data_IF_574673743584
#
_entry.id   IF_574673743584
#
_cell.length_a   1.000
_cell.length_b   1.000
_cell.length_c   1.000
_cell.angle_alpha   90.00
_cell.angle_beta   90.00
_cell.angle_gamma   90.00
#
_symmetry.space_group_name_H-M   'P 1'
#
loop_
_entity.id
_entity.type
_entity.pdbx_description
1 polymer ?
#
# COMPACT_ATOMS: atom_id res chain seq x y z
N UNK A 1 24.68 -6.92 -1.54
CA UNK A 1 24.75 -7.35 -3.19
C UNK A 1 23.92 -8.37 -3.58
N UNK A 2 22.84 -7.71 -3.90
CA UNK A 2 21.54 -8.81 -3.75
C UNK A 2 21.14 -9.43 -5.32
N UNK A 3 20.16 -10.57 -5.33
CA UNK A 3 20.12 -10.92 -6.74
C UNK A 3 19.42 -10.20 -7.60
N UNK A 4 19.89 -9.24 -8.38
CA UNK A 4 19.54 -9.20 -9.75
C UNK A 4 20.26 -10.35 -10.78
N UNK A 5 19.33 -11.47 -10.46
CA UNK A 5 20.23 -12.52 -11.19
C UNK A 5 20.63 -12.92 -12.82
N UNK A 6 19.82 -11.75 -13.57
CA UNK A 6 19.41 -11.81 -15.10
C UNK A 6 19.29 -10.74 -15.21
N UNK A 7 19.39 -10.08 -15.09
CA UNK A 7 19.18 -8.06 -15.19
C UNK A 7 20.38 -7.40 -14.93
N UNK A 8 20.78 -6.70 -16.47
CA UNK A 8 21.28 -5.46 -15.93
C UNK A 8 20.69 -4.53 -14.84
N UNK A 9 21.45 -3.48 -14.23
CA UNK A 9 20.76 -2.33 -13.49
C UNK A 9 19.90 -1.16 -14.18
N UNK A 10 20.16 -1.22 -15.70
CA UNK A 10 19.32 -0.38 -16.35
C UNK A 10 18.20 -1.28 -16.87
N UNK A 11 18.51 -2.09 -17.10
CA UNK A 11 17.25 -3.65 -17.29
C UNK A 11 16.19 -3.34 -16.37
N UNK A 12 16.93 -3.79 -15.19
CA UNK A 12 16.02 -3.63 -13.46
C UNK A 12 15.17 -1.93 -13.75
N UNK A 13 15.91 -1.13 -14.02
CA UNK A 13 15.18 0.04 -13.26
C UNK A 13 14.12 0.34 -15.21
N UNK A 14 14.35 -0.06 -16.06
CA UNK A 14 13.24 0.09 -16.92
C UNK A 14 11.93 -0.99 -16.66
N UNK A 15 12.74 -2.34 -16.33
CA UNK A 15 11.30 -2.85 -16.17
C UNK A 15 10.77 -2.37 -14.91
N UNK A 16 10.59 -1.58 -13.92
CA UNK A 16 10.24 -1.15 -12.65
C UNK A 16 9.07 0.08 -13.40
N UNK A 17 9.98 0.80 -14.34
CA UNK A 17 9.13 1.78 -15.04
C UNK A 17 8.02 1.86 -15.71
N UNK A 18 8.14 0.38 -17.00
CA UNK A 18 7.33 -0.38 -17.69
C UNK A 18 6.15 -0.76 -16.70
N UNK A 19 6.79 -1.52 -15.60
CA UNK A 19 5.67 -1.99 -14.89
C UNK A 19 4.41 -0.87 -14.20
N UNK A 20 4.87 0.16 -13.92
CA UNK A 20 4.46 1.42 -12.80
C UNK A 20 3.36 2.05 -14.63
N UNK A 21 3.92 2.19 -15.63
CA UNK A 21 3.34 2.62 -16.63
C UNK A 21 2.20 2.27 -17.46
N UNK A 22 2.55 0.95 -17.18
CA UNK A 22 1.41 -0.25 -18.11
C UNK A 22 0.38 -0.56 -16.88
N UNK A 23 0.64 -0.05 -15.49
CA UNK A 23 -0.39 -0.15 -14.51
C UNK A 23 -1.28 0.92 -14.71
N UNK A 24 -0.69 2.06 -14.94
CA UNK A 24 -1.49 3.43 -14.90
C UNK A 24 -2.08 3.33 -16.37
N UNK A 25 -1.79 3.17 -17.57
CA UNK A 25 -2.22 2.24 -19.11
C UNK A 25 -3.52 1.95 -18.83
N UNK A 26 -3.29 0.61 -17.99
CA UNK A 26 -4.26 -0.33 -18.12
C UNK A 26 -5.72 0.31 -17.19
N UNK A 27 -4.93 0.63 -16.48
CA UNK A 27 -6.74 1.52 -15.00
C UNK A 27 -6.12 3.11 -15.71
N UNK A 28 -6.79 4.07 -16.17
CA UNK A 28 -6.87 5.09 -16.28
C UNK A 28 -7.63 5.94 -15.00
N UNK A 29 -7.18 5.89 -13.84
CA UNK A 29 -7.63 6.12 -12.74
C UNK A 29 -6.69 7.14 -12.03
N UNK A 30 -6.96 8.47 -11.00
CA UNK A 30 -6.08 8.98 -10.76
C UNK A 30 -6.42 8.56 -8.89
N UNK A 31 -5.51 8.43 -8.25
CA UNK A 31 -5.68 7.57 -6.88
C UNK A 31 -5.44 8.47 -5.45
N UNK A 32 -5.57 8.22 -5.05
CA UNK A 32 -5.45 9.87 -3.32
C UNK A 32 -4.54 8.77 -2.92
N UNK A 33 -2.73 8.91 -3.21
CA UNK A 33 -2.32 8.28 -2.53
C UNK A 33 -1.69 9.44 -1.66
N UNK A 34 -1.54 10.24 -1.08
CA UNK A 34 -0.75 11.39 -0.56
C UNK A 34 -1.94 12.39 -0.16
N UNK A 35 -2.56 12.91 -1.12
CA UNK A 35 -3.93 13.90 -0.61
C UNK A 35 -4.80 13.62 -0.05
N UNK A 36 -4.55 12.83 1.52
CA UNK A 36 -5.62 12.70 1.92
C UNK A 36 -6.68 13.17 3.17
N UNK A 37 -6.05 14.84 2.96
CA UNK A 37 -6.03 16.08 3.81
C UNK A 37 -5.90 15.49 5.16
N UNK A 38 -5.29 14.64 5.66
CA UNK A 38 -4.84 13.89 6.91
C UNK A 38 -3.14 13.83 7.27
N UNK A 39 -2.47 14.66 8.20
CA UNK A 39 -1.17 14.91 8.21
C UNK A 39 -0.76 13.41 8.02
N UNK A 40 0.65 13.46 7.30
CA UNK A 40 1.31 11.71 7.92
C UNK A 40 0.66 10.59 7.50
N UNK A 41 -0.91 10.25 6.78
CA UNK A 41 -1.57 9.21 6.36
C UNK A 41 -1.94 9.16 4.96
N UNK A 42 -1.13 7.97 4.63
CA UNK A 42 -0.85 8.11 3.02
C UNK A 42 -1.57 6.70 2.67
N UNK A 43 -2.05 6.31 1.59
CA UNK A 43 -2.45 5.42 1.05
C UNK A 43 -1.51 4.60 -0.35
N UNK A 44 -0.89 3.48 -0.15
CA UNK A 44 0.53 3.28 -1.13
C UNK A 44 -0.41 1.78 -1.96
N UNK A 45 0.48 1.58 -3.07
CA UNK A 45 1.09 0.58 -3.58
C UNK A 45 2.37 0.42 -3.38
N UNK A 46 3.17 -0.74 -3.17
CA UNK A 46 4.30 -1.40 -2.64
C UNK A 46 4.51 -2.33 -3.28
N UNK A 47 5.48 -2.65 -4.03
CA UNK A 47 6.03 -3.95 -4.18
C UNK A 47 7.65 -3.91 -2.84
N UNK A 48 7.73 -5.39 -1.94
CA UNK A 48 8.48 -5.98 -1.93
C UNK A 48 8.70 -7.32 -2.01
N UNK A 49 9.61 -7.76 -3.22
CA UNK A 49 9.73 -8.97 -3.34
C UNK A 49 9.81 -10.76 -2.18
N UNK A 50 8.45 -11.38 -2.11
CA UNK A 50 8.46 -12.03 -3.77
C UNK A 50 6.55 -11.26 -3.17
N UNK A 51 6.15 -10.44 -3.13
CA UNK A 51 4.92 -9.59 -2.30
C UNK A 51 4.92 -8.21 -3.63
N UNK A 52 3.22 -8.11 -3.48
CA UNK A 52 2.52 -6.93 -3.54
C UNK A 52 2.00 -6.54 -2.42
N UNK A 53 1.61 -5.31 -1.96
CA UNK A 53 0.64 -4.84 -0.97
C UNK A 53 0.69 -3.44 -1.49
N UNK A 54 -0.99 -3.57 -0.46
CA UNK A 54 -1.76 -2.25 -0.70
C UNK A 54 -2.11 -1.62 0.60
N UNK A 55 -1.74 -0.66 1.37
CA UNK A 55 -1.48 -0.23 2.66
C UNK A 55 -2.11 1.05 3.13
N UNK A 56 -2.66 1.41 4.19
CA UNK A 56 -2.81 3.03 4.66
C UNK A 56 -1.62 2.88 6.09
N UNK A 57 -0.91 3.92 5.31
CA UNK A 57 0.10 3.70 6.30
C UNK A 57 0.04 5.57 7.31
N UNK A 58 0.37 5.15 8.35
CA UNK A 58 0.24 6.41 9.50
C UNK A 58 1.95 6.22 10.10
N UNK A 59 2.28 7.29 9.33
CA UNK A 59 4.23 7.91 9.24
C UNK A 59 4.27 8.89 10.17
N UNK A 60 3.38 9.76 11.05
CA UNK A 60 3.59 10.18 11.86
C UNK A 60 5.52 10.13 12.66
N UNK A 61 5.97 11.40 12.96
CA UNK A 61 7.26 10.81 13.58
C UNK A 61 6.87 10.85 15.26
N UNK A 62 5.66 11.43 15.99
CA UNK A 62 5.59 11.87 17.17
C UNK A 62 4.64 10.37 17.13
N UNK A 63 5.23 9.35 18.31
CA UNK A 63 4.26 8.10 18.76
C UNK A 63 3.14 8.26 19.38
N UNK A 64 2.87 9.13 19.88
CA UNK A 64 1.49 9.70 20.33
C UNK A 64 0.27 9.97 19.40
N UNK A 65 0.95 10.63 18.15
CA UNK A 65 0.15 10.81 17.07
C UNK A 65 -0.21 9.86 16.35
N UNK A 66 0.65 8.97 16.15
CA UNK A 66 0.78 7.35 15.34
C UNK A 66 -0.08 7.02 16.00
N UNK A 67 -0.16 6.49 16.97
CA UNK A 67 -0.86 5.62 18.30
C UNK A 67 -1.90 6.56 18.04
N UNK A 68 -2.42 7.46 18.04
CA UNK A 68 -4.09 8.16 18.02
C UNK A 68 -4.56 8.10 16.71
N UNK A 69 -3.88 7.93 15.53
CA UNK A 69 -4.59 7.19 14.14
C UNK A 69 -4.94 6.13 13.88
N UNK A 70 -3.49 5.50 14.38
CA UNK A 70 -3.89 4.06 14.24
C UNK A 70 -4.92 3.45 15.17
N UNK A 71 -5.60 3.65 16.26
CA UNK A 71 -6.52 3.81 17.14
C UNK A 71 -7.62 3.96 16.79
N UNK A 72 -7.91 5.25 16.01
CA UNK A 72 -9.06 5.89 15.15
C UNK A 72 -9.24 4.33 13.80
N UNK A 73 -8.15 4.27 13.12
CA UNK A 73 -8.67 3.50 11.95
C UNK A 73 -8.76 1.65 12.73
N UNK A 74 -8.19 1.46 13.93
CA UNK A 74 -8.51 0.41 14.87
C UNK A 74 -9.92 0.03 15.13
N UNK A 75 -10.27 1.56 15.23
CA UNK A 75 -11.88 1.09 16.21
C UNK A 75 -13.30 0.70 14.67
N UNK A 76 -12.44 1.06 13.72
CA UNK A 76 -12.83 0.58 12.29
C UNK A 76 -12.95 -0.42 11.57
N UNK A 77 -12.28 -1.59 12.28
CA UNK A 77 -11.86 -2.45 11.90
C UNK A 77 -12.51 -3.41 11.64
N UNK A 78 -14.07 -3.87 11.94
CA UNK A 78 -15.11 -4.19 11.30
C UNK A 78 -15.66 -4.05 9.80
N UNK A 79 -15.78 -2.70 9.70
CA UNK A 79 -16.01 -2.14 8.40
C UNK A 79 -14.63 -2.49 7.63
N UNK A 80 -13.78 -2.09 7.93
CA UNK A 80 -12.50 -1.91 7.16
C UNK A 80 -12.53 -3.30 6.26
N UNK A 81 -12.71 -4.38 7.38
CA UNK A 81 -12.60 -6.07 7.19
C UNK A 81 -13.83 -6.59 5.98
N UNK A 82 -14.87 -5.80 6.33
CA UNK A 82 -16.45 -6.03 5.39
C UNK A 82 -16.16 -5.00 4.27
N UNK A 83 -16.19 -4.55 3.80
CA UNK A 83 -15.34 -3.23 2.93
C UNK A 83 -14.68 -3.60 1.89
N UNK A 84 -12.93 -3.96 2.78
CA UNK A 84 -12.19 -4.27 2.25
C UNK A 84 -11.68 -5.75 1.67
N UNK A 85 -10.97 -6.52 3.10
CA UNK A 85 -11.10 -8.06 3.25
C UNK A 85 -10.90 -8.33 4.47
N UNK A 86 -11.05 -9.84 5.17
CA UNK A 86 -10.84 -9.86 6.23
C UNK A 86 -9.55 -10.43 6.51
N UNK A 87 -8.52 -10.58 5.52
CA UNK A 87 -7.40 -10.41 5.20
C UNK A 87 -6.52 -9.44 5.52
N UNK A 88 -6.98 -8.13 6.18
CA UNK A 88 -6.37 -7.33 6.21
C UNK A 88 -5.59 -7.44 7.55
N UNK A 89 -4.10 -6.91 7.02
CA UNK A 89 -3.25 -7.27 8.85
C UNK A 89 -3.19 -5.77 9.25
N UNK A 90 -3.19 -5.25 10.61
CA UNK A 90 -2.92 -4.71 11.54
C UNK A 90 -1.42 -4.30 12.45
N UNK A 91 -0.66 -3.28 11.94
CA UNK A 91 0.49 -3.66 12.54
C UNK A 91 0.97 -2.29 13.05
N UNK A 92 0.89 -2.07 14.34
CA UNK A 92 1.31 -0.49 14.97
C UNK A 92 2.60 -0.62 14.99
N UNK A 93 3.49 -1.72 15.08
CA UNK A 93 5.04 -1.08 14.58
C UNK A 93 5.70 -1.68 13.48
N UNK A 94 5.22 -1.59 12.28
CA UNK A 94 5.89 -1.86 11.23
C UNK A 94 7.45 -0.65 11.04
N UNK A 95 8.60 -1.67 10.62
CA UNK A 95 9.68 -1.11 10.46
C UNK A 95 10.04 -1.79 9.12
N UNK A 96 10.04 0.10 8.28
CA UNK A 96 10.07 0.13 7.07
C UNK A 96 11.86 -0.25 6.86
N UNK A 97 12.09 -0.64 5.22
CA UNK A 97 13.72 -0.52 4.91
C UNK A 97 14.77 1.09 5.73
N UNK A 98 13.76 1.78 5.51
CA UNK A 98 14.95 3.03 5.97
C UNK A 98 14.93 3.00 7.82
N UNK A 99 14.52 2.17 8.26
CA UNK A 99 14.59 1.93 9.89
C UNK A 99 14.16 2.85 10.09
N UNK A 100 12.92 3.66 10.07
CA UNK A 100 11.89 4.31 9.98
C UNK A 100 10.53 3.22 10.72
N UNK A 101 9.96 3.44 11.70
CA UNK A 101 9.09 2.85 12.46
C UNK A 101 7.61 3.74 12.23
N UNK A 102 6.69 2.77 11.36
CA UNK A 102 5.36 3.42 11.66
C UNK A 102 3.94 2.33 11.80
N UNK A 103 2.99 2.92 11.88
CA UNK A 103 1.66 2.09 11.88
C UNK A 103 1.28 2.20 10.80
N UNK A 104 0.75 0.77 10.49
CA UNK A 104 0.32 -0.20 8.84
C UNK A 104 -0.98 -1.18 8.47
N UNK A 105 -1.61 -0.73 7.83
CA UNK A 105 -3.13 -1.54 7.90
C UNK A 105 -2.79 -2.16 6.67
N UNK A 106 -2.70 -3.39 6.13
CA UNK A 106 -2.01 -3.57 4.89
C UNK A 106 -2.61 -5.02 4.43
N UNK A 107 -2.93 -5.35 3.10
CA UNK A 107 -3.13 -6.42 2.50
C UNK A 107 -1.77 -6.95 1.58
N UNK A 108 -1.14 -8.45 1.83
CA UNK A 108 -0.64 -8.66 0.64
C UNK A 108 -0.99 -9.24 -0.71
N UNK A 109 -0.59 -9.82 -1.46
CA UNK A 109 -0.75 -10.88 -2.45
C UNK A 109 0.47 -11.33 -2.73
N UNK A 110 0.72 -12.48 -2.68
CA UNK A 110 1.91 -13.34 -2.94
C UNK A 110 1.72 -15.21 -2.91
N UNK A 111 2.57 -15.31 -3.71
CA UNK A 111 4.00 -15.18 -4.38
C UNK A 111 3.83 -14.33 -5.55
N UNK A 112 4.55 -12.73 -5.65
CA UNK A 112 4.51 -12.43 -6.77
C UNK A 112 5.74 -11.43 -7.27
N UNK A 113 6.56 -11.47 -7.97
CA UNK A 113 7.43 -10.57 -8.65
C UNK A 113 7.44 -9.28 -9.41
N UNK A 114 7.86 -8.31 -9.07
CA UNK A 114 7.91 -7.16 -9.89
C UNK A 114 8.60 -7.88 -11.45
N UNK A 115 9.80 -8.04 -10.91
CA UNK A 115 10.72 -9.06 -12.11
C UNK A 115 10.11 -9.88 -12.80
N UNK A 116 9.12 -10.42 -12.83
CA UNK A 116 8.51 -11.42 -13.51
C UNK A 116 6.88 -11.33 -13.59
N UNK A 117 7.46 -10.72 -15.41
CA UNK A 117 5.92 -10.00 -16.27
C UNK A 117 4.92 -10.69 -16.22
N UNK A 118 5.35 -11.98 -16.39
CA UNK A 118 3.94 -12.75 -16.21
C UNK A 118 2.93 -12.86 -15.13
N UNK A 119 3.60 -11.78 -13.51
CA UNK A 119 2.70 -11.95 -12.86
C UNK A 119 1.93 -10.41 -12.62
N UNK A 120 1.99 -9.76 -13.45
CA UNK A 120 1.97 -8.43 -13.93
C UNK A 120 0.21 -8.04 -13.85
N UNK A 121 -0.48 -8.98 -14.80
CA UNK A 121 -1.82 -9.31 -14.67
C UNK A 121 -2.51 -9.50 -12.93
N UNK A 122 -1.77 -10.17 -12.69
CA UNK A 122 -2.62 -10.54 -10.86
C UNK A 122 -1.90 -9.39 -10.28
N UNK A 123 -0.85 -8.83 -10.79
CA UNK A 123 -0.48 -7.70 -9.37
C UNK A 123 -1.71 -6.58 -9.50
N UNK A 124 -1.58 -6.36 -10.69
CA UNK A 124 -2.33 -4.90 -11.38
C UNK A 124 -4.24 -4.96 -10.96
N UNK A 125 -4.72 -6.52 -11.14
CA UNK A 125 -5.95 -7.29 -10.66
C UNK A 125 -5.85 -6.65 -8.99
N UNK A 126 -5.23 -6.60 -8.66
CA UNK A 126 -4.83 -7.10 -7.17
C UNK A 126 -4.82 -5.72 -6.70
N UNK A 127 -4.10 -4.65 -7.27
CA UNK A 127 -3.34 -3.25 -6.73
C UNK A 127 -4.78 -2.60 -7.19
N UNK A 128 -5.71 -2.29 -8.10
CA UNK A 128 -7.05 -2.21 -9.07
C UNK A 128 -8.16 -2.14 -7.47
N UNK A 129 -8.23 -4.16 -7.52
CA UNK A 129 -9.12 -3.90 -6.51
C UNK A 129 -9.05 -3.50 -5.08
N UNK A 130 -7.88 -3.55 -4.51
CA UNK A 130 -7.53 -3.86 -3.09
C UNK A 130 -7.57 -1.61 -2.71
N UNK A 131 -6.99 -1.63 -3.80
CA UNK A 131 -6.93 0.39 -3.83
C UNK A 131 -8.23 0.63 -3.74
N UNK A 132 -9.00 0.36 -4.90
CA UNK A 132 -10.40 0.69 -4.96
C UNK A 132 -11.10 0.44 -3.41
N UNK A 133 -11.33 -0.23 -3.03
CA UNK A 133 -11.69 -0.42 -1.80
C UNK A 133 -10.86 0.13 -0.66
N UNK A 134 -10.09 0.34 -0.39
CA UNK A 134 -9.46 0.88 0.65
C UNK A 134 -9.69 2.76 0.49
N UNK A 135 -9.71 3.32 -0.53
CA UNK A 135 -9.67 4.74 -1.22
C UNK A 135 -11.23 5.10 -1.13
N UNK A 136 -12.09 3.81 -1.44
CA UNK A 136 -13.76 4.52 -0.90
C UNK A 136 -14.15 4.71 0.69
N UNK A 137 -13.17 3.67 1.50
CA UNK A 137 -13.48 3.41 2.96
C UNK A 137 -12.76 4.77 3.29
N UNK A 138 -11.55 4.92 2.90
CA UNK A 138 -11.00 5.93 3.48
C UNK A 138 -12.09 7.33 3.22
N UNK A 139 -12.18 7.89 2.25
CA UNK A 139 -13.45 8.47 1.82
C UNK A 139 -14.73 8.83 2.47
N UNK A 140 -14.98 7.41 3.00
CA UNK A 140 -16.30 7.66 3.77
C UNK A 140 -16.32 7.64 5.34
N UNK A 141 -15.02 7.49 5.53
CA UNK A 141 -14.91 7.57 7.29
C UNK A 141 -13.65 8.75 7.17
N UNK A 142 -13.41 9.59 6.60
CA UNK A 142 -12.02 10.38 6.43
C UNK A 142 -12.59 11.48 7.30
N UNK A 143 -13.59 11.94 7.65
CA UNK A 143 -14.11 13.26 8.64
C UNK A 143 -14.00 12.28 10.39
N UNK A 144 -14.32 11.62 10.13
CA UNK A 144 -13.88 10.68 11.73
C UNK A 144 -12.50 9.79 11.83
N UNK A 145 -11.75 9.93 10.80
CA UNK A 145 -10.74 9.49 10.99
C UNK A 145 -9.64 10.84 11.40
N UNK A 146 -10.13 12.21 11.07
CA UNK A 146 -9.29 13.57 11.03
C UNK A 146 -9.75 14.35 12.03
N UNK A 147 -10.79 14.19 12.81
CA UNK A 147 -11.17 14.57 14.13
C UNK A 147 -10.55 14.36 15.20
#
# INVERSE_FOLDING_TARGET
>A
MYFYGMYSKEEAKQIRQDFWTFFGKRYHRKWTLYDTKIKDINLKFSMEDPRAMVSIDVEHDDDVFREYYFDKLKSLKSILIEEVSEDLVFDPHYLLESGKEISRIYIYLEPVKLMRKTDWPKIYEFFYKYMDRLETFFWEYQDYIKE
#
